data_IF_118662987742
#
_entry.id   IF_118662987742
#
_cell.length_a   1.000
_cell.length_b   1.000
_cell.length_c   1.000
_cell.angle_alpha   90.00
_cell.angle_beta   90.00
_cell.angle_gamma   90.00
#
_symmetry.space_group_name_H-M   'P 1'
#
loop_
_entity.id
_entity.type
_entity.pdbx_description
1 polymer ?
#
# COMPACT_ATOMS: atom_id res chain seq x y z
N UNK A 1 22.80 11.81 23.26
CA UNK A 1 22.03 10.99 22.62
C UNK A 1 21.45 11.75 21.85
N UNK A 2 21.68 11.39 20.59
CA UNK A 2 21.33 12.49 19.43
C UNK A 2 20.09 12.15 18.74
N UNK A 3 18.74 12.47 18.72
CA UNK A 3 17.79 12.24 18.20
C UNK A 3 17.28 12.68 16.87
N UNK A 4 17.17 11.62 15.75
CA UNK A 4 17.24 11.88 14.38
C UNK A 4 15.81 12.25 14.35
N UNK A 5 15.68 13.60 13.76
CA UNK A 5 14.34 13.72 13.56
C UNK A 5 13.70 12.72 12.12
N UNK A 6 12.71 12.34 12.60
CA UNK A 6 12.30 11.18 11.32
C UNK A 6 11.14 12.09 10.95
N UNK A 7 11.57 13.03 9.71
CA UNK A 7 10.89 13.32 8.58
C UNK A 7 9.79 12.28 7.97
N UNK A 8 8.47 12.84 8.84
CA UNK A 8 7.33 11.64 8.11
C UNK A 8 7.72 12.18 6.33
N UNK A 9 7.93 11.65 5.73
CA UNK A 9 8.20 10.87 4.30
C UNK A 9 7.22 11.64 3.58
N UNK A 10 7.21 12.36 2.32
CA UNK A 10 6.28 13.16 2.30
C UNK A 10 4.92 12.19 1.93
N UNK A 11 4.10 12.93 1.38
CA UNK A 11 2.73 11.92 0.92
C UNK A 11 2.41 11.75 -0.47
N UNK A 12 2.86 10.18 -0.48
CA UNK A 12 2.59 9.36 -2.00
C UNK A 12 1.41 8.59 -2.35
N UNK A 13 0.66 9.43 -2.41
CA UNK A 13 -0.38 8.45 -3.22
C UNK A 13 -0.41 7.33 -4.52
N UNK A 14 -0.66 6.20 -4.65
CA UNK A 14 -0.63 5.82 -5.62
C UNK A 14 -1.07 4.66 -6.19
N UNK A 15 -1.14 3.51 -6.83
CA UNK A 15 -1.60 2.45 -7.30
C UNK A 15 -0.49 1.37 -7.67
N UNK A 16 -0.20 0.31 -7.01
CA UNK A 16 0.49 -0.36 -7.20
C UNK A 16 -0.38 -2.16 -7.84
N UNK A 17 -0.19 -2.21 -8.77
CA UNK A 17 -0.91 -3.49 -9.75
C UNK A 17 -0.20 -5.00 -8.85
N UNK A 18 -1.04 -6.09 -8.67
CA UNK A 18 -1.09 -6.90 -8.07
C UNK A 18 -1.68 -7.95 -9.04
N UNK A 19 -0.59 -9.27 -9.36
CA UNK A 19 -0.64 -10.08 -9.56
C UNK A 19 -1.61 -10.90 -8.51
N UNK A 20 -1.57 -10.91 -7.34
CA UNK A 20 -2.06 -11.67 -6.40
C UNK A 20 -4.11 -11.55 -6.03
N UNK A 21 -4.37 -10.59 -5.62
CA UNK A 21 -5.24 -9.53 -6.27
C UNK A 21 -6.39 -9.55 -7.94
N UNK A 22 -5.61 -9.72 -8.79
CA UNK A 22 -5.63 -9.53 -9.90
C UNK A 22 -5.90 -7.97 -10.10
N UNK A 23 -5.35 -7.31 -9.03
CA UNK A 23 -6.37 -5.76 -9.53
C UNK A 23 -5.15 -4.81 -8.71
N UNK A 24 -5.12 -3.38 -8.56
CA UNK A 24 -4.73 -2.49 -8.17
C UNK A 24 -4.71 -2.26 -6.50
N UNK A 25 -3.96 -2.09 -5.66
CA UNK A 25 -3.66 -1.84 -4.09
C UNK A 25 -2.95 -0.25 -4.43
N UNK A 26 -3.89 0.47 -3.40
CA UNK A 26 -3.80 2.03 -3.11
C UNK A 26 -1.97 1.53 -2.02
N UNK A 27 -1.47 2.72 -2.26
CA UNK A 27 -0.60 3.03 -1.10
C UNK A 27 -0.21 4.88 -0.61
N UNK A 28 0.55 5.05 -0.15
CA UNK A 28 0.24 6.18 0.75
C UNK A 28 1.67 6.98 1.00
N UNK A 29 2.63 5.94 1.12
CA UNK A 29 3.77 6.02 1.38
C UNK A 29 4.83 4.85 0.53
N UNK A 30 6.23 5.44 -0.17
CA UNK A 30 6.99 4.75 -0.02
C UNK A 30 7.57 3.46 0.20
N UNK A 31 7.44 3.17 1.75
CA UNK A 31 7.02 1.65 2.94
C UNK A 31 5.78 0.59 2.11
N UNK A 32 5.00 1.34 2.30
CA UNK A 32 3.49 0.71 1.97
C UNK A 32 3.61 -0.09 0.44
N UNK A 33 4.03 0.70 -0.67
CA UNK A 33 4.60 0.42 -1.27
C UNK A 33 5.66 -0.56 -2.08
N UNK A 34 6.38 -0.86 -1.35
CA UNK A 34 7.27 -1.81 -1.38
C UNK A 34 6.95 -2.89 -0.19
N UNK A 35 6.29 -2.93 0.89
CA UNK A 35 5.39 -3.80 0.93
C UNK A 35 4.71 -4.45 0.26
N UNK A 36 4.03 -3.99 -0.63
CA UNK A 36 3.56 -4.68 -1.61
C UNK A 36 3.76 -5.25 -2.48
N UNK A 37 4.81 -4.74 -2.76
CA UNK A 37 5.88 -5.10 -3.81
C UNK A 37 6.20 -6.58 -2.91
N UNK A 38 6.79 -6.97 -2.30
CA UNK A 38 6.95 -8.21 -1.30
C UNK A 38 5.93 -9.05 -1.27
N UNK A 39 4.28 -8.80 -0.84
CA UNK A 39 3.43 -9.52 -0.52
C UNK A 39 3.27 -10.45 -2.03
N UNK A 40 3.10 -9.33 -2.75
CA UNK A 40 2.76 -10.14 -3.96
C UNK A 40 3.80 -10.92 -4.55
N UNK A 41 5.15 -11.60 -4.17
CA UNK A 41 5.71 -12.28 -4.89
C UNK A 41 5.49 -13.72 -3.64
N UNK A 42 4.45 -13.20 -2.71
CA UNK A 42 4.76 -14.60 -1.65
C UNK A 42 3.62 -15.14 -1.83
N UNK A 43 3.97 -16.14 -2.65
CA UNK A 43 3.07 -17.60 -2.94
C UNK A 43 2.01 -18.08 -1.85
N UNK A 44 2.06 -17.72 -0.35
CA UNK A 44 1.43 -18.00 0.49
C UNK A 44 0.44 -16.85 1.13
N UNK A 45 0.51 -15.31 0.47
CA UNK A 45 -0.51 -14.49 0.59
C UNK A 45 -1.55 -14.50 -0.95
N UNK A 46 -2.77 -14.89 -0.26
CA UNK A 46 -4.39 -15.14 -1.15
C UNK A 46 -4.78 -14.05 -1.50
N UNK A 47 -4.51 -12.44 -0.73
CA UNK A 47 -4.90 -11.29 -0.56
C UNK A 47 -4.34 -10.23 0.30
N UNK A 48 -4.61 -9.08 -0.30
CA UNK A 48 -4.09 -7.51 0.48
C UNK A 48 -4.37 -6.41 0.25
N UNK A 49 -4.91 -5.86 1.43
CA UNK A 49 -5.74 -4.64 1.23
C UNK A 49 -4.83 -3.27 1.72
N UNK A 50 -4.81 -2.17 0.90
CA UNK A 50 -3.87 -0.66 1.67
C UNK A 50 -4.85 -0.22 3.03
N UNK A 51 -4.26 0.28 4.02
CA UNK A 51 -4.99 1.30 5.04
C UNK A 51 -6.10 2.02 4.58
N UNK A 52 -7.08 1.88 5.10
CA UNK A 52 -7.99 3.30 4.67
C UNK A 52 -7.95 4.41 5.28
N UNK A 53 -7.69 4.89 3.81
CA UNK A 53 -7.55 6.98 4.24
C UNK A 53 -8.58 8.02 4.11
N UNK A 54 -8.79 9.05 4.34
CA UNK A 54 -10.04 9.32 4.12
C UNK A 54 -10.78 9.39 2.91
N UNK A 55 -10.08 9.06 2.18
CA UNK A 55 -10.62 8.58 0.12
C UNK A 55 -10.72 7.52 -0.25
N UNK A 56 -10.54 6.31 0.72
CA UNK A 56 -11.18 5.33 0.74
C UNK A 56 -12.18 4.85 0.07
N UNK A 57 -13.35 5.43 0.40
CA UNK A 57 -14.52 5.10 -0.01
C UNK A 57 -14.83 5.86 -1.82
N UNK A 58 -13.78 6.14 -2.36
CA UNK A 58 -13.16 6.08 -3.86
C UNK A 58 -12.60 5.02 -4.48
N UNK A 59 -12.24 3.99 -4.19
CA UNK A 59 -11.71 2.57 -4.53
C UNK A 59 -12.14 1.71 -4.23
N UNK A 60 -13.42 1.43 -3.35
CA UNK A 60 -14.39 0.08 -3.27
C UNK A 60 -15.01 0.06 -4.68
N UNK A 61 -14.70 -0.79 -5.96
CA UNK A 61 -15.90 -1.75 -6.55
C UNK A 61 -16.38 -2.26 -5.92
N UNK A 62 -17.71 -2.16 -4.90
CA UNK A 62 -18.72 -3.24 -4.60
C UNK A 62 -18.23 -4.17 -4.89
N UNK A 63 -18.25 -5.34 -4.38
CA UNK A 63 -18.78 -7.21 -4.65
C UNK A 63 -19.18 -7.04 -3.52
#
# INVERSE_FOLDING_TARGET
>A
MTRFPLAKGGHLRGLCSSATVSDHVGYESWLERDRLILLDRELEVIGMASQPDDTADRISPRV
#
